data_IF_072999150316
#
_entry.id   IF_072999150316
#
_cell.length_a   1.000
_cell.length_b   1.000
_cell.length_c   1.000
_cell.angle_alpha   90.00
_cell.angle_beta   90.00
_cell.angle_gamma   90.00
#
_symmetry.space_group_name_H-M   'P 1'
#
loop_
_entity.id
_entity.type
_entity.pdbx_description
1 polymer ?
#
# COMPACT_ATOMS: atom_id res chain seq x y z
N UNK A 1 25.29 -28.17 59.53
CA UNK A 1 23.84 -27.30 59.53
C UNK A 1 22.67 -27.98 59.11
N UNK A 2 21.83 -28.50 59.80
CA UNK A 2 20.61 -29.69 58.98
C UNK A 2 20.03 -28.92 59.12
N UNK A 3 19.08 -29.02 58.06
CA UNK A 3 17.79 -28.20 57.03
C UNK A 3 16.88 -28.70 58.07
N UNK A 4 16.45 -29.91 59.05
CA UNK A 4 15.93 -30.56 59.59
C UNK A 4 15.09 -29.63 61.02
N UNK A 5 15.85 -28.81 61.38
CA UNK A 5 15.76 -27.57 62.56
C UNK A 5 14.73 -26.21 61.84
N UNK A 6 14.50 -26.29 60.85
CA UNK A 6 13.80 -25.21 60.59
C UNK A 6 12.58 -25.10 60.54
N UNK A 7 12.42 -26.21 60.49
CA UNK A 7 10.74 -27.46 60.45
C UNK A 7 9.78 -27.09 61.33
N UNK A 8 11.04 -27.33 62.54
CA UNK A 8 10.03 -27.88 63.81
C UNK A 8 10.10 -26.41 64.90
N UNK A 9 10.27 -25.13 64.58
CA UNK A 9 10.34 -23.87 65.04
C UNK A 9 9.22 -23.31 64.75
N UNK A 10 8.10 -23.67 64.25
CA UNK A 10 7.03 -23.34 63.70
C UNK A 10 5.72 -24.01 64.48
N UNK A 11 5.69 -23.64 65.81
CA UNK A 11 5.18 -23.93 67.16
C UNK A 11 3.87 -23.58 66.81
N UNK A 12 2.81 -23.87 66.63
CA UNK A 12 1.60 -23.83 67.57
C UNK A 12 1.40 -22.52 67.65
N UNK A 13 0.72 -21.59 67.24
CA UNK A 13 -0.50 -20.01 66.84
C UNK A 13 -1.43 -20.58 66.23
N UNK A 14 -2.82 -20.67 66.98
CA UNK A 14 -4.06 -19.56 65.98
C UNK A 14 -4.48 -20.65 65.02
N UNK A 15 -5.86 -21.07 65.12
CA UNK A 15 -6.52 -21.50 63.57
C UNK A 15 -6.81 -19.72 62.63
N UNK A 16 -6.73 -20.09 61.44
CA UNK A 16 -6.82 -18.99 60.58
C UNK A 16 -6.30 -19.47 58.98
N UNK A 17 -6.89 -20.51 58.64
CA UNK A 17 -6.64 -20.74 56.93
C UNK A 17 -7.39 -19.59 56.48
N UNK A 18 -6.58 -18.34 56.50
CA UNK A 18 -6.53 -17.13 55.82
C UNK A 18 -5.91 -17.88 54.05
N UNK A 19 -7.07 -18.20 52.79
CA UNK A 19 -6.41 -18.88 51.98
C UNK A 19 -5.79 -17.35 51.17
N UNK A 20 -4.50 -17.59 51.37
CA UNK A 20 -3.48 -16.15 50.54
C UNK A 20 -3.29 -16.90 49.20
N UNK A 21 -5.17 -16.03 48.46
CA UNK A 21 -4.69 -16.21 47.18
C UNK A 21 -3.73 -15.70 46.66
N UNK A 22 -2.52 -16.82 46.22
CA UNK A 22 -1.19 -16.44 45.14
C UNK A 22 -1.86 -15.99 44.16
N UNK A 23 -1.59 -14.40 44.17
CA UNK A 23 -1.79 -13.38 42.95
C UNK A 23 -1.16 -13.80 42.00
N UNK A 24 -1.43 -14.76 41.17
CA UNK A 24 -1.22 -15.07 40.25
C UNK A 24 -0.26 -14.26 39.49
N UNK A 25 1.14 -14.49 39.00
CA UNK A 25 2.21 -13.58 38.63
C UNK A 25 1.60 -12.61 37.46
N UNK A 26 2.09 -11.27 37.93
CA UNK A 26 1.72 -10.52 36.76
C UNK A 26 2.18 -10.82 35.51
N UNK A 27 2.84 -11.88 35.07
CA UNK A 27 3.30 -12.30 33.88
C UNK A 27 2.35 -12.88 32.74
N UNK A 28 1.06 -13.22 33.47
CA UNK A 28 0.27 -13.83 32.77
C UNK A 28 -0.66 -12.74 31.34
N UNK A 29 0.01 -11.09 32.23
CA UNK A 29 -0.69 -9.89 31.83
C UNK A 29 -0.13 -9.48 30.75
N UNK A 30 1.39 -10.21 30.67
CA UNK A 30 2.45 -9.11 29.59
C UNK A 30 1.49 -9.61 27.84
N UNK A 31 0.98 -11.00 27.55
CA UNK A 31 0.63 -11.62 26.22
C UNK A 31 -0.98 -11.88 26.00
N UNK A 32 -1.93 -11.03 26.04
CA UNK A 32 -3.40 -11.45 26.32
C UNK A 32 -3.36 -12.17 24.54
N UNK A 33 -4.76 -13.07 24.43
CA UNK A 33 -4.80 -14.13 23.20
C UNK A 33 -5.62 -12.71 23.05
N UNK A 34 -4.91 -12.23 21.52
CA UNK A 34 -5.89 -11.33 20.86
C UNK A 34 -5.98 -11.71 19.23
N UNK A 35 -7.42 -11.70 18.83
CA UNK A 35 -7.76 -12.18 17.54
C UNK A 35 -8.35 -10.91 16.66
N UNK A 36 -7.62 -10.47 15.57
CA UNK A 36 -8.15 -9.91 14.95
C UNK A 36 -8.69 -10.29 13.46
N UNK A 37 -9.46 -9.52 12.83
CA UNK A 37 -9.93 -9.56 11.61
C UNK A 37 -8.81 -7.97 10.40
N UNK A 38 -8.30 -8.58 9.25
CA UNK A 38 -7.81 -8.00 8.11
C UNK A 38 -8.63 -7.88 7.21
N UNK A 39 -9.68 -7.25 6.63
CA UNK A 39 -10.11 -7.49 5.24
C UNK A 39 -9.20 -6.59 3.97
N UNK A 40 -8.78 -7.13 2.76
CA UNK A 40 -8.33 -6.69 2.16
C UNK A 40 -8.83 -6.06 1.29
N UNK A 41 -8.49 -5.06 0.43
CA UNK A 41 -9.04 -4.92 -1.13
C UNK A 41 -8.68 -5.55 -2.14
N UNK A 42 -7.93 -6.50 -1.95
CA UNK A 42 -7.11 -6.85 -3.02
C UNK A 42 -7.77 -8.33 -3.24
N UNK A 43 -7.73 -9.45 -4.19
CA UNK A 43 -8.27 -10.65 -4.49
C UNK A 43 -7.56 -11.42 -4.34
N UNK A 44 -7.25 -12.84 -3.62
CA UNK A 44 -6.58 -13.99 -3.83
C UNK A 44 -5.83 -14.27 -5.23
N UNK A 45 -6.32 -13.89 -5.92
CA UNK A 45 -5.35 -13.88 -7.29
C UNK A 45 -4.32 -13.33 -7.82
N UNK A 46 -3.90 -12.18 -6.84
CA UNK A 46 -2.90 -10.97 -6.93
C UNK A 46 -2.34 -11.48 -5.87
N UNK A 47 -1.31 -12.63 -5.79
CA UNK A 47 -0.98 -13.06 -4.50
C UNK A 47 0.45 -12.39 -4.28
N UNK A 48 0.86 -10.99 -4.81
CA UNK A 48 1.82 -10.38 -4.09
C UNK A 48 1.19 -9.11 -3.45
N UNK A 49 0.19 -8.58 -4.00
CA UNK A 49 -0.65 -7.63 -3.10
C UNK A 49 -0.95 -8.03 -2.01
N UNK A 50 -2.36 -9.11 -2.06
CA UNK A 50 -3.01 -9.87 -1.20
C UNK A 50 -1.81 -10.50 -0.43
N UNK A 51 -0.80 -11.32 -0.78
CA UNK A 51 -0.04 -12.33 -0.09
C UNK A 51 0.64 -11.49 1.01
N UNK A 52 0.99 -9.84 0.52
CA UNK A 52 2.01 -9.53 1.85
C UNK A 52 1.24 -9.06 3.27
N UNK A 53 -0.32 -8.98 3.17
CA UNK A 53 -1.28 -9.24 4.21
C UNK A 53 -0.70 -10.57 4.84
N UNK A 54 -1.22 -11.26 3.98
CA UNK A 54 -0.64 -13.14 5.07
C UNK A 54 0.85 -13.09 4.83
N UNK A 55 1.62 -12.74 4.97
CA UNK A 55 2.77 -12.59 5.36
C UNK A 55 2.74 -11.62 7.05
N UNK A 56 2.26 -10.69 7.09
CA UNK A 56 1.68 -9.70 7.87
C UNK A 56 1.17 -10.76 9.38
N UNK A 57 0.47 -11.44 9.10
CA UNK A 57 -0.82 -12.39 9.55
C UNK A 57 0.19 -13.12 10.18
N UNK A 58 0.97 -13.77 9.18
CA UNK A 58 1.97 -15.11 9.93
C UNK A 58 2.89 -14.62 10.77
N UNK A 59 3.74 -13.48 10.34
CA UNK A 59 4.49 -12.81 11.45
C UNK A 59 4.36 -12.56 12.65
N UNK A 60 2.69 -11.98 12.82
CA UNK A 60 2.25 -11.48 14.03
C UNK A 60 2.26 -12.96 14.62
N UNK A 61 1.50 -13.53 14.33
CA UNK A 61 1.37 -15.14 15.16
C UNK A 61 2.64 -15.83 15.56
N UNK A 62 3.58 -15.80 14.54
CA UNK A 62 4.90 -16.14 14.93
C UNK A 62 5.43 -15.58 15.48
N UNK A 63 5.53 -14.41 15.79
CA UNK A 63 6.42 -14.09 16.88
C UNK A 63 6.05 -13.51 17.96
N UNK A 64 4.50 -13.76 18.34
CA UNK A 64 3.93 -13.36 19.45
C UNK A 64 3.68 -14.85 20.25
N UNK A 65 3.86 -15.76 19.26
CA UNK A 65 4.02 -17.30 20.62
C UNK A 65 2.48 -18.09 19.83
N UNK A 66 1.53 -17.41 19.00
CA UNK A 66 0.13 -18.03 18.75
C UNK A 66 -0.83 -16.93 19.22
N UNK A 67 -0.25 -16.03 20.44
CA UNK A 67 -1.45 -15.35 21.19
C UNK A 67 -1.80 -13.71 20.38
N UNK A 68 -1.24 -13.51 19.34
CA UNK A 68 -1.79 -12.41 18.71
C UNK A 68 -1.95 -12.91 16.87
N UNK A 69 -3.16 -13.31 16.67
CA UNK A 69 -3.57 -13.86 15.47
C UNK A 69 -4.64 -13.16 14.72
N UNK A 70 -4.08 -12.76 13.47
CA UNK A 70 -4.38 -12.03 12.53
C UNK A 70 -5.40 -12.93 11.17
N UNK A 71 -6.61 -12.48 11.18
CA UNK A 71 -7.17 -13.81 9.84
C UNK A 71 -7.53 -12.78 8.63
N UNK A 72 -7.05 -13.17 7.78
CA UNK A 72 -6.97 -12.57 6.73
C UNK A 72 -7.96 -13.27 5.38
N UNK A 73 -9.00 -12.12 5.00
CA UNK A 73 -9.72 -12.17 4.25
C UNK A 73 -9.41 -11.16 2.79
N UNK A 74 -10.04 -11.70 1.77
CA UNK A 74 -9.80 -11.23 0.77
C UNK A 74 -10.97 -10.06 0.50
N UNK A 75 -10.45 -8.99 -0.68
CA UNK A 75 -11.76 -8.06 -0.92
C UNK A 75 -13.11 -8.85 -1.70
N UNK A 76 -14.28 -8.80 -0.69
CA UNK A 76 -15.55 -8.79 -1.04
C UNK A 76 -15.88 -9.84 -0.15
N UNK A 77 -14.92 -10.64 0.98
CA UNK A 77 -15.24 -11.83 1.50
C UNK A 77 -16.42 -11.15 3.26
N UNK A 78 -15.37 -10.12 3.38
CA UNK A 78 -16.22 -9.44 4.76
C UNK A 78 -17.05 -7.99 4.56
N UNK A 79 -16.65 -6.82 3.54
CA UNK A 79 -16.95 -5.64 2.69
C UNK A 79 -16.74 -5.95 1.24
N UNK A 80 -17.67 -4.41 0.59
CA UNK A 80 -17.02 -4.47 -0.61
C UNK A 80 -15.25 -4.07 -0.36
N UNK A 81 -14.50 -4.30 -1.90
CA UNK A 81 -13.34 -3.82 -1.85
C UNK A 81 -12.53 -2.69 -1.70
N UNK A 82 -13.59 -1.53 -2.02
CA UNK A 82 -13.46 -0.33 -1.82
C UNK A 82 -13.93 0.27 -0.85
N UNK A 83 -14.31 -0.60 0.25
CA UNK A 83 -14.77 -0.18 1.72
C UNK A 83 -14.19 -0.41 2.75
N UNK A 84 -12.92 -0.90 2.82
CA UNK A 84 -12.32 -1.43 3.45
C UNK A 84 -11.61 -0.53 4.63
N UNK A 85 -11.45 0.89 4.29
CA UNK A 85 -11.16 1.30 5.35
C UNK A 85 -12.63 2.29 6.18
N UNK A 86 -13.40 1.95 5.52
CA UNK A 86 -14.17 2.53 6.05
C UNK A 86 -15.14 1.27 7.43
N UNK A 87 -14.84 0.04 6.73
CA UNK A 87 -15.23 -0.82 7.33
C UNK A 87 -14.02 -0.92 9.05
N UNK A 88 -12.97 -1.08 8.94
CA UNK A 88 -11.73 -0.11 9.70
C UNK A 88 -12.47 0.72 10.75
N UNK A 89 -12.57 2.02 9.91
CA UNK A 89 -13.12 3.46 10.92
C UNK A 89 -14.37 3.14 12.00
N UNK A 90 -15.25 2.49 11.39
CA UNK A 90 -16.49 1.72 11.91
C UNK A 90 -16.18 0.71 13.25
N UNK A 91 -14.95 0.17 12.75
CA UNK A 91 -15.00 -1.04 13.86
C UNK A 91 -15.55 -2.13 13.99
N UNK A 92 -16.00 -2.45 12.41
CA UNK A 92 -16.34 -3.37 12.08
C UNK A 92 -15.34 -4.84 11.98
N UNK A 93 -14.29 -4.18 11.48
CA UNK A 93 -13.31 -4.73 11.21
C UNK A 93 -11.87 -4.01 11.97
N UNK A 94 -10.82 -4.85 12.74
CA UNK A 94 -9.73 -3.99 13.64
C UNK A 94 -9.07 -3.44 12.25
N UNK A 95 -8.39 -4.02 11.19
CA UNK A 95 -7.53 -3.97 10.39
C UNK A 95 -7.98 -3.64 8.79
N UNK A 96 -6.99 -3.07 8.22
CA UNK A 96 -7.62 -3.29 6.39
C UNK A 96 -6.19 -3.10 6.02
N UNK A 97 -6.06 -4.14 4.78
CA UNK A 97 -5.13 -4.06 4.00
C UNK A 97 -5.48 -3.22 2.30
N UNK A 98 -5.60 -2.40 2.18
CA UNK A 98 -5.56 -1.24 1.60
C UNK A 98 -4.55 -0.74 0.61
N UNK A 99 -4.89 0.65 -0.16
CA UNK A 99 -4.34 1.48 -0.62
C UNK A 99 -5.23 3.04 -0.34
N UNK A 100 -4.65 4.10 0.52
CA UNK A 100 -5.30 4.99 0.59
C UNK A 100 -5.85 5.58 -0.29
N UNK A 101 -5.59 6.29 -1.69
CA UNK A 101 -6.22 6.67 -2.46
C UNK A 101 -7.74 6.62 -2.96
N UNK A 102 -8.16 5.20 -2.94
CA UNK A 102 -9.19 4.74 -2.64
C UNK A 102 -10.23 5.16 -2.45
N UNK A 103 -9.94 6.19 -1.31
CA UNK A 103 -10.78 6.90 -0.09
C UNK A 103 -10.67 8.59 -0.95
N UNK A 104 -10.02 9.16 -1.92
CA UNK A 104 -9.69 9.97 -2.07
C UNK A 104 -11.27 11.07 -2.28
N UNK A 105 -12.32 10.41 -2.50
CA UNK A 105 -13.89 10.67 -2.59
C UNK A 105 -14.47 11.19 -1.54
N UNK A 106 -13.60 10.76 -0.09
CA UNK A 106 -13.92 11.63 1.31
C UNK A 106 -13.37 12.71 1.37
N UNK A 107 -11.82 12.41 1.16
CA UNK A 107 -10.92 13.54 1.23
C UNK A 107 -9.95 13.50 0.68
N UNK A 108 -9.16 14.72 -0.59
CA UNK A 108 -8.29 14.32 -1.32
C UNK A 108 -6.81 14.10 -0.55
N UNK A 109 -6.64 14.09 0.49
CA UNK A 109 -5.47 13.87 1.59
C UNK A 109 -5.01 12.18 1.75
N UNK A 110 -5.82 11.65 1.62
CA UNK A 110 -5.66 10.17 1.40
C UNK A 110 -5.17 9.61 0.15
N UNK A 111 -4.84 10.96 -0.70
CA UNK A 111 -3.98 10.70 -2.06
C UNK A 111 -2.63 10.33 -1.73
N UNK A 112 -2.04 11.24 -0.40
CA UNK A 112 -0.91 11.43 -0.35
C UNK A 112 -0.50 10.15 0.72
N UNK A 113 -1.24 9.26 1.23
CA UNK A 113 -1.16 8.27 1.72
C UNK A 113 0.00 7.10 0.69
N UNK A 114 -0.70 6.96 -0.74
CA UNK A 114 -0.33 6.06 -1.06
C UNK A 114 0.73 6.89 -2.49
N UNK A 115 -0.49 7.27 -3.72
CA UNK A 115 0.91 8.04 -5.24
C UNK A 115 -0.23 9.27 -5.13
N UNK A 116 0.87 10.06 -5.74
CA UNK A 116 0.03 11.33 -6.60
C UNK A 116 1.10 11.24 -7.62
N UNK A 117 0.34 11.49 -8.86
CA UNK A 117 1.00 12.00 -10.22
C UNK A 117 2.58 13.05 -9.85
N UNK A 118 3.49 12.09 -10.84
CA UNK A 118 4.39 12.87 -10.44
C UNK A 118 5.15 13.24 -9.11
N UNK A 119 5.01 11.68 -8.59
CA UNK A 119 5.41 12.08 -7.03
C UNK A 119 6.60 11.49 -6.62
N UNK A 120 6.81 10.38 -6.08
CA UNK A 120 8.53 9.57 -5.29
C UNK A 120 8.62 8.85 -5.98
N UNK A 121 9.59 7.99 -6.15
CA UNK A 121 9.76 6.44 -6.66
C UNK A 121 9.34 5.90 -5.04
N UNK A 122 9.61 4.20 -5.50
CA UNK A 122 9.24 3.13 -4.14
C UNK A 122 10.62 3.57 -2.80
N UNK A 123 11.59 3.26 -3.46
CA UNK A 123 12.96 3.80 -2.38
C UNK A 123 12.85 5.51 -1.54
N UNK A 124 12.37 6.48 -2.09
CA UNK A 124 12.19 7.76 -2.01
C UNK A 124 10.84 7.59 -0.99
N UNK A 125 9.53 7.01 -1.47
CA UNK A 125 8.28 7.23 -0.80
C UNK A 125 8.43 6.23 0.60
N UNK A 126 9.38 4.91 0.27
CA UNK A 126 9.51 4.14 1.55
C UNK A 126 10.68 5.00 2.64
N UNK A 127 11.49 5.80 2.53
CA UNK A 127 12.11 6.81 2.83
C UNK A 127 11.11 7.90 3.60
N UNK A 128 10.85 8.70 2.76
CA UNK A 128 10.00 9.98 3.27
C UNK A 128 9.11 8.98 4.75
N UNK A 129 8.25 7.94 4.43
CA UNK A 129 7.45 7.28 5.39
C UNK A 129 7.87 7.36 6.70
N UNK A 130 9.32 6.71 6.79
CA UNK A 130 9.89 5.59 7.44
C UNK A 130 10.78 6.95 8.59
N UNK A 131 11.79 7.08 7.37
CA UNK A 131 13.18 8.25 8.26
C UNK A 131 12.71 9.74 8.44
N UNK A 132 11.63 10.15 7.57
CA UNK A 132 11.42 12.04 7.36
C UNK A 132 9.85 12.58 7.54
N UNK A 133 9.50 11.71 8.52
CA UNK A 133 7.68 12.32 9.20
C UNK A 133 7.00 11.71 8.15
N UNK A 134 7.11 11.24 7.25
CA UNK A 134 5.59 11.00 6.58
C UNK A 134 4.32 9.91 7.18
N UNK A 135 4.81 9.24 8.13
CA UNK A 135 4.14 8.55 8.82
C UNK A 135 3.38 9.14 9.63
N UNK A 136 4.22 9.81 10.39
CA UNK A 136 3.64 10.57 11.54
C UNK A 136 2.22 11.73 11.18
N UNK A 137 3.06 12.53 10.03
CA UNK A 137 1.67 13.37 9.06
C UNK A 137 0.99 12.53 8.67
N UNK A 138 0.66 11.49 8.19
CA UNK A 138 -0.61 10.76 7.63
C UNK A 138 -1.37 10.21 8.61
N UNK A 139 -0.70 9.51 10.02
CA UNK A 139 -1.45 9.55 10.92
C UNK A 139 -2.22 10.24 11.92
N UNK A 140 -1.51 11.80 11.85
CA UNK A 140 -1.75 12.97 12.26
C UNK A 140 -3.37 13.43 11.64
N UNK A 141 -3.63 12.73 9.94
CA UNK A 141 -4.68 13.06 9.75
C UNK A 141 -5.53 11.93 9.59
N UNK A 142 -4.98 10.54 9.73
CA UNK A 142 -5.91 9.23 9.68
C UNK A 142 -6.71 9.47 10.85
N UNK A 143 -6.03 9.70 12.25
CA UNK A 143 -6.53 10.34 13.53
C UNK A 143 -7.85 10.60 13.28
N UNK A 144 -8.46 11.66 12.68
CA UNK A 144 -10.08 12.11 12.56
C UNK A 144 -10.61 11.20 11.77
N UNK A 145 -9.90 10.31 11.08
CA UNK A 145 -10.97 9.18 10.85
C UNK A 145 -10.98 7.46 11.32
N UNK A 146 -10.31 7.51 12.66
CA UNK A 146 -10.13 6.34 13.79
C UNK A 146 -9.24 5.55 13.10
N UNK A 147 -7.92 5.76 12.39
CA UNK A 147 -7.24 4.46 11.74
C UNK A 147 -5.46 5.70 12.02
N UNK A 148 -5.20 3.99 12.79
CA UNK A 148 -3.89 4.37 12.55
C UNK A 148 -2.95 3.04 11.58
N UNK A 149 -2.59 4.20 10.61
CA UNK A 149 -1.54 3.39 9.31
C UNK A 149 -0.19 3.06 9.32
N UNK A 150 0.32 1.96 9.31
CA UNK A 150 1.57 1.41 9.28
C UNK A 150 1.55 0.81 7.88
N UNK A 151 2.72 1.32 7.21
CA UNK A 151 2.92 0.94 5.42
C UNK A 151 3.18 -0.39 5.79
N UNK A 152 2.58 -1.02 4.60
CA UNK A 152 2.73 -2.53 3.97
C UNK A 152 3.58 -3.00 2.88
N UNK A 153 3.86 -2.25 2.00
CA UNK A 153 3.84 -2.60 0.72
C UNK A 153 4.19 -1.06 0.15
N UNK A 154 4.97 -1.58 -1.19
CA UNK A 154 4.99 -0.93 -2.23
C UNK A 154 5.13 -1.50 -3.78
N UNK A 155 4.59 -1.37 -4.88
CA UNK A 155 4.77 -1.90 -6.13
C UNK A 155 5.88 -1.76 -6.69
N UNK A 156 6.50 -0.73 -5.99
CA UNK A 156 7.55 -0.50 -7.35
C UNK A 156 6.98 1.00 -8.59
N UNK A 157 7.95 1.24 -9.25
CA UNK A 157 6.87 2.41 -10.28
C UNK A 157 6.13 1.06 -11.05
N UNK A 158 4.75 1.60 -11.15
CA UNK A 158 3.54 0.52 -12.06
C UNK A 158 3.84 1.10 -13.57
N UNK A 159 2.86 0.31 -14.35
CA UNK A 159 2.46 0.44 -15.98
C UNK A 159 1.65 1.71 -16.29
N UNK A 160 1.40 2.22 -17.32
CA UNK A 160 0.82 3.17 -17.75
C UNK A 160 -0.22 3.09 -17.92
N UNK A 161 -1.06 1.58 -18.02
CA UNK A 161 -1.78 1.10 -18.30
C UNK A 161 -1.96 0.01 -19.89
N UNK A 162 -3.08 -0.29 -20.05
CA UNK A 162 -4.10 -0.95 -21.03
C UNK A 162 -4.85 0.12 -22.17
N UNK A 163 -4.36 -0.31 -23.02
CA UNK A 163 -4.78 1.14 -24.26
C UNK A 163 -5.62 -0.34 -25.48
N UNK A 164 -6.64 -0.41 -25.84
CA UNK A 164 -7.46 -0.66 -27.32
C UNK A 164 -6.86 0.04 -28.29
N UNK A 165 -6.67 1.46 -28.54
CA UNK A 165 -5.94 1.81 -29.48
C UNK A 165 -4.63 2.70 -29.26
N UNK A 166 -3.81 3.08 -30.35
CA UNK A 166 -2.54 4.27 -29.64
C UNK A 166 -3.08 5.15 -29.27
N UNK A 167 -2.13 5.63 -28.04
CA UNK A 167 -1.98 6.89 -27.44
C UNK A 167 -0.75 7.79 -27.86
N UNK A 168 -1.32 8.73 -28.84
CA UNK A 168 0.25 9.66 -29.90
C UNK A 168 0.30 10.78 -29.78
N UNK A 169 -1.20 11.80 -29.20
CA UNK A 169 -1.00 12.75 -28.62
C UNK A 169 -1.75 13.12 -27.56
N UNK A 170 -2.25 14.15 -27.07
CA UNK A 170 -2.84 14.58 -25.94
C UNK A 170 -4.51 14.67 -26.58
N UNK A 171 -4.89 14.55 -27.89
CA UNK A 171 -6.29 14.30 -28.48
C UNK A 171 -6.63 13.31 -28.12
N UNK A 172 -5.72 12.40 -28.34
CA UNK A 172 -6.09 10.63 -28.22
C UNK A 172 -6.70 10.27 -26.71
N UNK A 173 -6.88 11.21 -25.84
CA UNK A 173 -6.94 11.15 -24.39
C UNK A 173 -8.60 11.90 -24.34
N UNK A 174 -8.88 12.58 -25.39
CA UNK A 174 -9.80 13.12 -25.30
C UNK A 174 -11.32 12.30 -25.46
N UNK A 175 -12.57 12.23 -24.12
CA UNK A 175 -13.36 11.20 -24.13
C UNK A 175 -13.08 9.83 -24.07
N UNK A 176 -11.84 9.52 -23.57
CA UNK A 176 -11.43 7.93 -23.55
C UNK A 176 -11.65 8.23 -22.10
N UNK A 177 -12.76 6.50 -21.86
CA UNK A 177 -13.27 6.26 -20.41
C UNK A 177 -12.18 5.14 -20.43
N UNK A 178 -11.31 5.67 -18.68
CA UNK A 178 -10.72 4.91 -18.23
C UNK A 178 -10.70 4.60 -17.10
N UNK A 179 -10.45 3.56 -16.92
CA UNK A 179 -10.80 3.20 -15.25
C UNK A 179 -9.27 3.31 -14.34
N UNK A 180 -9.24 4.01 -13.78
CA UNK A 180 -8.15 4.94 -13.05
C UNK A 180 -8.60 5.44 -11.83
N UNK A 181 -7.50 4.78 -11.00
CA UNK A 181 -7.86 5.08 -9.29
C UNK A 181 -6.23 6.46 -8.61
N UNK A 182 -7.38 6.82 -7.46
CA UNK A 182 -6.61 7.95 -6.84
C UNK A 182 -6.67 9.46 -7.29
N UNK A 183 -6.10 10.34 -7.12
CA UNK A 183 -6.55 11.83 -7.30
C UNK A 183 -5.68 11.88 -8.84
N UNK A 184 -5.36 11.09 -9.51
CA UNK A 184 -5.28 11.13 -11.17
C UNK A 184 -6.33 11.22 -12.20
N UNK A 185 -7.63 10.44 -11.25
CA UNK A 185 -9.10 10.66 -12.00
C UNK A 185 -9.12 11.97 -12.08
N UNK A 186 -9.04 13.18 -11.07
CA UNK A 186 -9.45 14.48 -10.96
C UNK A 186 -7.72 15.24 -12.32
N UNK A 187 -6.56 14.77 -12.44
CA UNK A 187 -5.87 14.87 -13.00
C UNK A 187 -6.14 14.60 -14.55
N UNK A 188 -6.61 13.75 -15.03
CA UNK A 188 -7.30 12.94 -16.20
C UNK A 188 -8.51 13.44 -16.93
N UNK A 189 -9.24 14.20 -15.66
CA UNK A 189 -10.31 14.57 -16.42
C UNK A 189 -9.87 15.67 -16.63
N UNK A 190 -8.53 16.73 -16.18
CA UNK A 190 -8.72 18.14 -16.96
C UNK A 190 -7.92 17.97 -18.30
N UNK A 191 -7.25 17.01 -18.41
CA UNK A 191 -6.87 16.16 -20.01
C UNK A 191 -7.88 15.81 -20.81
N UNK A 192 -9.47 15.56 -20.53
CA UNK A 192 -10.33 15.23 -21.47
C UNK A 192 -10.88 13.58 -20.87
N UNK A 193 -10.37 13.07 -20.26
CA UNK A 193 -10.30 11.52 -20.30
C UNK A 193 -11.49 11.73 -19.36
N UNK A 194 -12.42 10.46 -18.82
CA UNK A 194 -13.88 10.03 -18.83
C UNK A 194 -13.22 8.71 -17.39
N UNK A 195 -12.67 9.25 -16.31
CA UNK A 195 -12.06 8.19 -14.99
C UNK A 195 -13.50 7.26 -14.57
N UNK A 196 -12.80 5.94 -14.44
CA UNK A 196 -14.38 5.05 -14.14
C UNK A 196 -13.97 4.58 -12.88
N UNK A 197 -14.03 4.44 -11.57
CA UNK A 197 -13.80 4.06 -10.57
C UNK A 197 -14.21 2.30 -10.17
N UNK A 198 -13.32 1.85 -10.68
CA UNK A 198 -13.96 0.05 -10.67
C UNK A 198 -12.69 -0.53 -9.66
N UNK A 199 -13.10 -1.50 -8.85
CA UNK A 199 -12.66 -2.31 -8.26
C UNK A 199 -11.79 -3.34 -8.96
N UNK A 200 -10.77 -4.31 -8.40
CA UNK A 200 -9.64 -4.50 -9.29
C UNK A 200 -10.54 -6.06 -9.89
N UNK A 201 -10.95 -6.66 -9.38
CA UNK A 201 -11.88 -8.02 -9.99
C UNK A 201 -12.89 -7.74 -11.18
N UNK A 202 -13.27 -6.71 -11.03
CA UNK A 202 -14.39 -5.99 -12.34
C UNK A 202 -14.13 -5.83 -13.14
N UNK A 203 -12.44 -4.88 -13.60
CA UNK A 203 -11.93 -4.70 -14.35
C UNK A 203 -11.86 -5.15 -15.92
N UNK A 204 -11.56 -6.11 -15.66
CA UNK A 204 -11.85 -7.18 -17.05
C UNK A 204 -12.48 -6.77 -17.74
N UNK A 205 -14.07 -7.60 -17.07
CA UNK A 205 -15.24 -7.57 -17.55
C UNK A 205 -15.63 -6.43 -18.13
N UNK A 206 -15.50 -5.39 -17.31
CA UNK A 206 -15.79 -4.31 -17.93
C UNK A 206 -14.76 -3.66 -18.95
N UNK A 207 -14.06 -4.02 -18.98
CA UNK A 207 -12.66 -3.15 -20.05
C UNK A 207 -13.22 -4.41 -21.30
N UNK A 208 -13.61 -5.66 -21.27
CA UNK A 208 -14.02 -6.54 -22.36
C UNK A 208 -15.27 -6.19 -22.81
N UNK A 209 -16.29 -6.01 -22.40
CA UNK A 209 -17.56 -5.43 -22.66
C UNK A 209 -17.58 -4.56 -23.11
N UNK A 210 -16.19 -3.08 -23.47
CA UNK A 210 -16.21 -1.89 -23.77
C UNK A 210 -17.28 -0.95 -23.09
N UNK A 211 -17.57 -0.86 -21.56
CA UNK A 211 -18.00 0.30 -20.99
C UNK A 211 -16.70 0.88 -20.31
N UNK A 212 -15.18 0.37 -20.97
CA UNK A 212 -13.99 1.20 -20.41
C UNK A 212 -13.00 1.12 -21.76
N UNK A 213 -12.53 1.81 -22.16
CA UNK A 213 -11.86 1.88 -23.07
C UNK A 213 -9.95 1.59 -22.75
N UNK A 214 -10.10 1.65 -21.69
CA UNK A 214 -8.44 1.61 -21.22
C UNK A 214 -8.88 1.79 -19.81
N UNK A 215 -7.39 0.75 -18.99
CA UNK A 215 -7.94 0.71 -17.78
C UNK A 215 -6.19 0.35 -17.26
N UNK A 216 -5.71 1.39 -16.41
CA UNK A 216 -4.70 0.44 -15.27
C UNK A 216 -4.71 0.22 -14.31
N UNK A 217 -3.76 -1.15 -13.73
CA UNK A 217 -3.93 -1.78 -12.73
C UNK A 217 -2.61 -1.81 -12.07
N UNK A 218 -1.69 -2.63 -12.07
CA UNK A 218 -0.24 -2.57 -11.44
C UNK A 218 0.98 -2.57 -12.12
N UNK A 219 1.38 -3.64 -12.92
CA UNK A 219 2.29 -3.89 -13.93
C UNK A 219 2.45 -5.26 -14.12
N UNK A 220 3.47 -5.38 -14.92
CA UNK A 220 3.49 -6.80 -15.84
C UNK A 220 2.92 -8.17 -15.60
N UNK A 221 3.30 -8.43 -13.74
CA UNK A 221 2.98 -9.36 -13.44
C UNK A 221 1.25 -9.55 -12.84
N UNK A 222 0.83 -8.78 -12.18
CA UNK A 222 -0.42 -8.34 -11.92
C UNK A 222 -1.68 -8.68 -13.42
N UNK A 223 -0.99 -7.52 -14.02
CA UNK A 223 -1.69 -7.03 -15.39
C UNK A 223 -1.59 -8.55 -16.36
N UNK A 224 -0.83 -9.34 -16.39
CA UNK A 224 -0.88 -10.96 -16.93
C UNK A 224 -2.04 -11.86 -16.27
N UNK A 225 -1.73 -11.62 -15.21
CA UNK A 225 -2.77 -12.61 -14.62
C UNK A 225 -4.56 -12.03 -14.47
N UNK A 226 -4.64 -10.80 -14.41
CA UNK A 226 -5.85 -10.20 -14.60
C UNK A 226 -6.21 -10.53 -16.08
N UNK A 227 -5.20 -10.61 -17.23
CA UNK A 227 -5.62 -10.91 -18.16
C UNK A 227 -6.17 -10.07 -19.57
N UNK A 228 -5.92 -8.39 -19.27
CA UNK A 228 -5.87 -7.25 -20.23
C UNK A 228 -5.26 -7.64 -21.38
N UNK A 229 -4.32 -8.00 -21.99
CA UNK A 229 -3.89 -8.46 -22.79
C UNK A 229 -4.65 -8.94 -23.86
N UNK A 230 -5.74 -9.81 -23.15
CA UNK A 230 -6.61 -10.18 -24.35
C UNK A 230 -7.63 -9.69 -25.12
N UNK A 231 -7.71 -8.10 -24.39
CA UNK A 231 -8.47 -7.23 -24.95
C UNK A 231 -7.81 -5.84 -25.20
N UNK A 232 -6.92 -5.63 -24.95
CA UNK A 232 -6.41 -4.21 -25.01
C UNK A 232 -4.58 -4.42 -25.64
N UNK A 233 -4.62 -4.44 -26.51
CA UNK A 233 -2.82 -4.87 -26.95
C UNK A 233 -1.65 -3.67 -26.35
N UNK A 234 -2.13 -2.66 -25.88
CA UNK A 234 -1.07 -1.17 -26.04
C UNK A 234 -1.21 -1.29 -24.75
N UNK A 235 0.30 -1.36 -23.97
CA UNK A 235 0.91 -1.10 -22.87
C UNK A 235 1.34 -0.31 -22.84
N UNK A 236 0.90 0.89 -22.13
CA UNK A 236 2.01 2.05 -21.78
C UNK A 236 2.95 2.03 -20.85
N UNK A 237 3.63 2.99 -20.60
CA UNK A 237 4.99 3.31 -19.64
C UNK A 237 5.04 4.56 -19.71
N UNK A 238 5.73 4.70 -18.29
CA UNK A 238 5.64 4.78 -17.15
C UNK A 238 3.86 5.26 -16.46
N UNK A 239 3.55 4.70 -15.91
CA UNK A 239 2.38 5.31 -14.75
C UNK A 239 3.00 6.59 -13.80
N UNK A 240 2.95 7.73 -14.84
CA UNK A 240 3.41 9.11 -14.01
C UNK A 240 2.33 9.63 -13.05
N UNK A 241 1.13 8.42 -12.55
CA UNK A 241 0.36 8.89 -11.34
C UNK A 241 0.93 7.78 -10.19
N UNK A 242 1.60 6.40 -10.36
CA UNK A 242 1.77 5.71 -9.46
C UNK A 242 3.29 5.64 -9.50
N UNK A 243 4.34 6.65 -9.25
CA UNK A 243 5.94 6.23 -9.53
C UNK A 243 6.52 5.18 -8.02
N UNK A 244 5.97 4.87 -6.80
CA UNK A 244 6.33 4.35 -6.02
C UNK A 244 4.68 3.80 -5.13
N UNK A 245 3.82 3.73 -5.31
CA UNK A 245 2.67 3.47 -4.55
C UNK A 245 2.87 2.54 -3.32
N UNK A 246 2.84 3.22 -2.38
CA UNK A 246 2.91 3.15 -1.46
C UNK A 246 0.87 2.41 -0.62
N UNK A 247 0.92 0.98 0.24
CA UNK A 247 -0.10 0.12 0.33
C UNK A 247 0.29 -0.05 2.13
N UNK A 248 -0.41 0.52 2.79
CA UNK A 248 -0.68 0.15 3.54
C UNK A 248 -1.80 -1.11 5.11
N UNK A 249 -1.33 -0.97 6.13
CA UNK A 249 -2.24 -1.85 7.26
C UNK A 249 -3.05 -0.50 7.50
N UNK A 250 -4.23 -0.22 7.43
CA UNK A 250 -5.22 0.77 7.93
C UNK A 250 -5.76 -0.06 9.38
N UNK A 251 -4.82 0.17 10.96
CA UNK A 251 -5.89 -0.56 12.12
C UNK A 251 -6.64 0.61 12.58
N UNK A 252 -7.90 0.37 13.17
CA UNK A 252 -8.42 0.36 14.02
C UNK A 252 -7.91 1.78 15.13
N UNK A 253 -7.77 2.90 15.35
CA UNK A 253 -7.27 3.47 16.20
C UNK A 253 -7.46 3.22 17.58
N UNK A 254 -8.25 2.98 18.28
CA UNK A 254 -8.84 2.58 19.30
C UNK A 254 -8.39 1.10 19.62
N UNK A 255 -8.43 0.20 18.73
CA UNK A 255 -7.95 -1.35 18.69
C UNK A 255 -6.45 -1.23 19.16
N UNK A 256 -5.84 -0.18 18.08
CA UNK A 256 -4.32 -0.20 18.02
C UNK A 256 -4.06 0.19 19.23
N UNK A 257 -4.67 1.37 20.53
CA UNK A 257 -4.31 1.78 21.46
C UNK A 257 -3.93 0.49 22.38
N UNK A 258 -5.66 -0.47 22.22
CA UNK A 258 -5.79 -1.34 23.36
C UNK A 258 -4.56 -2.40 23.09
N UNK A 259 -3.46 -2.06 22.05
CA UNK A 259 -2.60 -3.02 22.27
C UNK A 259 -1.48 -3.46 23.50
N UNK A 260 -0.98 -4.08 23.97
CA UNK A 260 0.53 -4.13 24.80
C UNK A 260 1.37 -3.34 23.79
N UNK A 261 2.68 -2.99 24.71
CA UNK A 261 3.48 -2.48 23.55
C UNK A 261 4.26 -3.18 22.89
N UNK A 262 4.71 -4.18 23.32
CA UNK A 262 5.36 -5.67 22.55
C UNK A 262 4.10 -5.54 21.61
N UNK A 263 3.10 -5.84 21.13
CA UNK A 263 1.94 -5.99 20.16
C UNK A 263 1.94 -4.85 19.05
N UNK A 264 2.17 -3.64 19.41
CA UNK A 264 2.59 -2.84 18.56
C UNK A 264 3.79 -3.05 17.77
N UNK A 265 4.69 -3.37 18.89
CA UNK A 265 5.60 -3.68 17.52
C UNK A 265 5.81 -4.77 17.21
N UNK A 266 5.33 -5.82 17.49
CA UNK A 266 5.70 -7.37 16.43
C UNK A 266 5.29 -6.57 15.07
N UNK A 267 3.41 -5.90 15.53
CA UNK A 267 2.41 -5.13 14.23
C UNK A 267 3.68 -4.97 13.68
N UNK A 268 4.11 -3.68 13.64
CA UNK A 268 4.83 -2.81 12.96
C UNK A 268 6.33 -3.57 11.98
N UNK A 269 6.91 -4.70 12.99
CA UNK A 269 7.76 -5.23 12.74
C UNK A 269 7.45 -6.31 11.38
N UNK A 270 6.47 -6.65 11.69
CA UNK A 270 5.28 -7.14 10.54
C UNK A 270 4.58 -6.78 9.22
N UNK A 271 4.41 -5.62 9.82
CA UNK A 271 4.38 -4.35 8.49
C UNK A 271 5.90 -4.52 7.49
N UNK A 272 6.73 -4.00 8.30
CA UNK A 272 7.77 -3.76 7.85
C UNK A 272 8.15 -5.13 6.73
N UNK A 273 8.29 -6.00 7.24
CA UNK A 273 8.63 -7.37 6.40
C UNK A 273 7.57 -7.59 5.75
N UNK A 274 6.19 -7.50 5.20
CA UNK A 274 5.29 -7.66 4.52
C UNK A 274 5.71 -6.18 3.34
N UNK A 275 5.94 -5.13 3.95
CA UNK A 275 6.67 -3.84 2.64
C UNK A 275 8.00 -4.35 1.95
N UNK A 276 8.89 -5.34 2.80
CA UNK A 276 9.84 -5.35 2.02
C UNK A 276 9.84 -6.23 0.98
N UNK A 277 9.09 -7.30 1.15
CA UNK A 277 8.55 -8.86 0.43
C UNK A 277 7.57 -8.43 -0.32
N UNK A 278 6.94 -7.51 -0.54
CA UNK A 278 5.93 -6.73 -1.65
C UNK A 278 6.32 -6.75 -2.73
N UNK A 279 7.71 -5.07 -2.60
CA UNK A 279 8.38 -4.86 -3.32
C UNK A 279 9.16 -5.66 -3.81
N UNK A 280 10.01 -6.66 -3.20
CA UNK A 280 10.95 -7.39 -3.66
C UNK A 280 10.45 -8.53 -4.32
N UNK A 281 9.59 -9.04 -4.14
CA UNK A 281 8.42 -9.83 -5.15
C UNK A 281 8.40 -9.37 -6.71
N UNK A 282 7.57 -8.03 -6.46
CA UNK A 282 7.07 -7.33 -7.90
C UNK A 282 8.48 -7.13 -8.73
N UNK A 283 9.63 -6.85 -7.61
CA UNK A 283 11.36 -6.79 -8.91
C UNK A 283 11.43 -8.30 -9.15
N UNK A 284 11.29 -9.47 -8.53
CA UNK A 284 11.63 -10.40 -8.86
C UNK A 284 10.61 -11.24 -9.99
N UNK A 285 9.63 -10.75 -10.29
CA UNK A 285 8.17 -11.26 -10.89
C UNK A 285 8.07 -10.62 -12.45
N UNK A 286 7.86 -9.44 -12.37
CA UNK A 286 7.87 -8.31 -13.22
C UNK A 286 8.17 -8.60 -14.29
N UNK A 287 9.66 -8.71 -14.57
CA UNK A 287 11.28 -9.16 -15.82
C UNK A 287 10.40 -10.46 -16.47
N UNK A 288 9.98 -11.61 -15.77
CA UNK A 288 9.57 -12.39 -16.27
C UNK A 288 8.30 -12.48 -16.79
N UNK A 289 7.49 -11.70 -16.21
CA UNK A 289 5.82 -11.61 -17.18
C UNK A 289 5.87 -10.52 -18.30
N UNK A 290 6.80 -9.66 -18.02
CA UNK A 290 6.51 -8.98 -19.26
C UNK A 290 7.54 -9.61 -20.60
N UNK A 291 8.01 -9.67 -20.65
CA UNK A 291 8.90 -10.86 -21.30
C UNK A 291 7.71 -11.82 -22.20
N UNK A 292 7.08 -12.68 -21.31
CA UNK A 292 5.62 -13.20 -21.75
C UNK A 292 4.61 -12.64 -22.32
N UNK A 293 4.40 -11.32 -21.77
CA UNK A 293 3.37 -10.61 -22.14
C UNK A 293 3.57 -10.31 -23.57
N UNK A 294 5.06 -9.66 -23.81
CA UNK A 294 5.18 -8.87 -24.92
C UNK A 294 5.29 -10.58 -26.01
N UNK A 295 5.75 -11.60 -25.39
CA UNK A 295 5.58 -12.81 -26.56
C UNK A 295 3.85 -13.39 -26.63
N UNK A 296 2.99 -12.68 -26.06
CA UNK A 296 1.74 -12.84 -26.08
C UNK A 296 1.28 -11.86 -26.70
N UNK A 297 1.96 -10.58 -28.12
CA UNK A 297 1.54 -9.84 -28.29
C UNK A 297 1.13 -8.44 -27.35
N UNK A 298 1.48 -8.13 -26.50
CA UNK A 298 1.08 -6.75 -25.90
C UNK A 298 2.20 -6.10 -26.33
N UNK A 299 2.08 -4.92 -26.91
CA UNK A 299 2.72 -3.79 -27.50
C UNK A 299 3.43 -2.90 -26.23
N UNK A 300 4.40 -2.69 -25.97
CA UNK A 300 4.90 -1.66 -25.22
C UNK A 300 4.77 -0.36 -26.03
N UNK A 301 4.71 0.57 -25.21
CA UNK A 301 4.55 2.05 -25.62
C UNK A 301 4.54 3.35 -25.05
N UNK A 302 6.27 3.76 -25.03
CA UNK A 302 6.23 5.14 -23.84
C UNK A 302 5.33 6.05 -23.97
N UNK A 303 4.53 7.08 -22.69
CA UNK A 303 4.14 8.36 -23.14
C UNK A 303 4.97 9.05 -23.98
N UNK A 304 4.81 9.70 -24.92
CA UNK A 304 5.40 10.87 -25.44
C UNK A 304 5.50 12.09 -24.40
N UNK A 305 6.79 12.43 -24.83
CA UNK A 305 6.81 14.01 -23.47
C UNK A 305 5.83 15.09 -23.77
N UNK A 306 5.24 15.17 -24.75
CA UNK A 306 4.43 16.44 -24.47
C UNK A 306 3.16 15.61 -24.05
N UNK A 307 3.14 14.72 -23.69
CA UNK A 307 1.74 14.24 -23.40
C UNK A 307 2.09 14.26 -21.47
N UNK A 308 3.31 13.82 -21.19
CA UNK A 308 3.64 13.85 -19.75
C UNK A 308 3.82 15.71 -19.57
N UNK A 309 4.57 16.20 -20.29
CA UNK A 309 4.11 17.92 -19.90
C UNK A 309 2.87 18.73 -19.42
N UNK A 310 1.66 18.19 -20.72
CA UNK A 310 0.34 18.81 -19.87
C UNK A 310 -0.21 17.98 -18.92
N UNK A 311 -0.13 16.33 -18.83
CA UNK A 311 -0.47 15.78 -17.66
C UNK A 311 0.57 16.16 -16.41
N UNK A 312 1.70 16.81 -16.58
CA UNK A 312 2.37 17.37 -15.50
C UNK A 312 1.61 19.03 -15.12
N UNK A 313 1.10 19.48 -15.59
CA UNK A 313 0.75 21.14 -15.37
C UNK A 313 -0.10 20.97 -14.81
N UNK A 314 -1.58 19.65 -15.47
CA UNK A 314 -2.42 19.58 -15.21
C UNK A 314 -2.72 18.92 -13.88
N UNK A 315 -1.62 18.02 -13.20
CA UNK A 315 -1.05 18.08 -11.84
C UNK A 315 -1.03 18.77 -10.75
N UNK A 316 0.12 19.79 -11.26
CA UNK A 316 0.46 21.16 -10.52
C UNK A 316 -0.76 21.87 -10.34
N UNK A 317 -1.27 22.23 -11.49
CA UNK A 317 -2.72 22.77 -10.94
C UNK A 317 -3.87 22.17 -10.51
N UNK A 318 -4.06 20.71 -9.98
CA UNK A 318 -4.98 20.43 -9.51
C UNK A 318 -3.85 20.65 -7.97
N UNK A 319 -2.85 19.88 -7.91
CA UNK A 319 -2.63 20.16 -6.26
C UNK A 319 -2.44 21.82 -6.18
N UNK A 320 -2.50 22.82 -6.58
CA UNK A 320 -2.64 24.44 -6.14
C UNK A 320 -4.01 24.27 -5.36
N UNK A 321 -4.69 23.86 -6.59
CA UNK A 321 -6.48 23.91 -6.27
C UNK A 321 -6.82 23.18 -5.26
N UNK A 322 -6.35 22.12 -4.71
CA UNK A 322 -6.69 21.53 -3.50
C UNK A 322 -6.11 21.74 -2.10
N UNK A 323 -4.31 22.45 -2.18
CA UNK A 323 -3.73 22.87 -1.03
C UNK A 323 -4.21 24.39 -1.16
N UNK A 324 -4.96 25.14 -1.58
CA UNK A 324 -5.69 26.48 -1.53
C UNK A 324 -6.65 26.09 -0.35
N UNK A 325 -7.43 24.70 -0.62
CA UNK A 325 -9.15 24.67 0.49
C UNK A 325 -8.48 23.51 1.09
N UNK A 326 -7.62 22.67 1.32
CA UNK A 326 -7.47 21.67 2.43
C UNK A 326 -6.08 21.33 2.96
N UNK A 327 -6.47 21.97 4.04
CA UNK A 327 -5.19 22.41 5.22
C UNK A 327 -4.21 21.13 5.47
N UNK A 328 -4.79 19.75 5.74
CA UNK A 328 -4.32 18.39 6.18
C UNK A 328 -3.60 18.24 4.67
N UNK A 329 -4.18 18.46 3.69
CA UNK A 329 -3.29 18.29 1.70
C UNK A 329 -2.14 18.78 1.84
N UNK A 330 -2.59 20.20 2.24
CA UNK A 330 -1.21 21.37 2.28
C UNK A 330 -0.03 20.50 2.84
N UNK A 331 -0.52 20.45 4.07
CA UNK A 331 0.53 20.40 4.99
C UNK A 331 1.54 19.03 4.81
N UNK A 332 0.88 18.16 4.29
CA UNK A 332 1.47 16.50 3.69
C UNK A 332 1.85 16.86 2.51
N UNK A 333 1.13 17.73 1.75
CA UNK A 333 2.27 17.71 0.33
C UNK A 333 3.22 18.73 0.33
N UNK A 334 3.71 19.64 1.30
CA UNK A 334 4.57 20.19 1.08
C UNK A 334 5.75 19.81 1.27
N UNK A 335 5.14 18.96 2.44
CA UNK A 335 6.35 17.75 3.41
C UNK A 335 7.10 16.93 2.53
N UNK A 336 6.16 16.34 1.87
CA UNK A 336 6.68 15.45 0.34
C UNK A 336 7.34 16.02 -0.73
N UNK A 337 6.78 17.46 -1.10
CA UNK A 337 7.49 18.10 -1.83
C UNK A 337 8.91 18.68 -1.87
N UNK A 338 9.44 19.13 -0.19
CA UNK A 338 10.66 19.49 0.36
C UNK A 338 11.66 17.87 0.24
N UNK A 339 11.19 16.99 0.41
CA UNK A 339 11.67 15.97 0.65
C UNK A 339 11.90 15.08 -1.22
N UNK A 340 11.13 15.68 -2.11
CA UNK A 340 10.98 15.29 -3.17
C UNK A 340 12.33 16.21 -4.22
N UNK A 341 12.36 16.95 -4.33
CA UNK A 341 12.99 17.99 -4.61
C UNK A 341 14.63 17.45 -4.16
N UNK A 342 15.09 16.82 -2.90
CA UNK A 342 16.64 16.51 -2.25
C UNK A 342 16.44 15.20 -2.71
N UNK A 343 15.71 14.18 -2.85
CA UNK A 343 15.71 12.79 -3.04
C UNK A 343 15.72 12.93 -4.39
N UNK A 344 15.14 13.58 -5.77
CA UNK A 344 15.66 13.51 -6.62
C UNK A 344 17.02 13.98 -7.30
N UNK A 345 17.32 15.12 -6.20
CA UNK A 345 18.85 15.23 -6.73
C UNK A 345 20.23 14.62 -6.33
N UNK A 346 19.39 13.82 -5.33
CA UNK A 346 20.66 13.02 -5.33
C UNK A 346 20.70 11.95 -5.82
N UNK A 347 19.59 10.93 -6.41
CA UNK A 347 19.19 9.92 -7.28
C UNK A 347 19.60 9.75 -8.74
N UNK A 348 20.02 11.57 -9.41
CA UNK A 348 21.01 11.45 -10.50
C UNK A 348 22.11 10.90 -10.60
N UNK A 349 22.66 11.33 -9.05
CA UNK A 349 24.46 10.77 -8.94
C UNK A 349 24.81 9.64 -9.18
N UNK A 350 24.63 8.85 -8.60
CA UNK A 350 25.47 7.14 -8.43
C UNK A 350 24.33 6.49 -8.71
N UNK A 351 23.32 6.55 -8.33
CA UNK A 351 22.26 5.25 -8.14
C UNK A 351 21.95 5.22 -10.16
N UNK A 352 21.47 6.69 -10.46
CA UNK A 352 21.14 6.68 -12.19
C UNK A 352 22.48 6.72 -12.56
N UNK A 353 23.10 6.73 -12.39
CA UNK A 353 24.50 7.05 -13.37
C UNK A 353 24.82 5.59 -13.81
N UNK A 354 25.10 4.63 -12.31
CA UNK A 354 25.17 3.20 -12.54
C UNK A 354 24.27 2.04 -12.75
N UNK A 355 23.28 2.50 -12.83
CA UNK A 355 22.16 1.62 -13.21
C UNK A 355 21.69 1.91 -14.77
N UNK A 356 21.52 3.73 -15.10
CA UNK A 356 22.11 3.88 -16.80
C UNK A 356 23.27 3.01 -17.64
N UNK A 357 24.17 2.85 -16.89
CA UNK A 357 25.60 1.90 -17.70
C UNK A 357 25.26 0.31 -17.57
N UNK A 358 24.34 0.29 -16.09
CA UNK A 358 24.43 -1.06 -16.61
C UNK A 358 22.95 -1.63 -17.95
N UNK A 359 22.12 -0.80 -17.70
CA UNK A 359 21.08 -0.50 -18.74
C UNK A 359 21.73 -0.77 -19.97
N UNK A 360 22.71 -0.22 -20.65
CA UNK A 360 23.90 -0.27 -21.84
C UNK A 360 24.00 -1.61 -21.94
N UNK A 361 24.86 -1.87 -21.08
CA UNK A 361 25.62 -2.83 -21.13
C UNK A 361 24.56 -4.33 -21.24
N UNK A 362 23.39 -4.37 -20.71
CA UNK A 362 22.24 -5.41 -20.97
C UNK A 362 21.62 -5.01 -22.52
N UNK A 363 21.49 -3.72 -23.06
CA UNK A 363 21.54 -3.46 -24.55
C UNK A 363 22.50 -4.03 -25.07
N UNK A 364 23.82 -3.83 -25.15
CA UNK A 364 24.92 -4.38 -25.86
C UNK A 364 24.88 -6.04 -25.74
N UNK A 365 23.87 -6.54 -25.25
CA UNK A 365 24.10 -8.03 -24.89
C UNK A 365 25.34 -8.94 -23.83
N UNK A 366 25.77 -7.81 -23.12
CA UNK A 366 27.43 -7.91 -22.37
C UNK A 366 26.81 -8.73 -21.05
N UNK A 367 25.91 -8.92 -20.18
CA UNK A 367 25.61 -9.46 -18.91
C UNK A 367 25.06 -10.89 -18.88
#
# INVERSE_FOLDING_TARGET
MDRRSFIRKAGAVGAGVTATALAAPAIAQENPKITWRMTSSFTKGLDILFGAGQIVADHVKEASGGNFVIQHFAGGEIVPALQAADAVTAGTVEMAHTCAYYYVGKDPTFALGTSVPFGLNARQTNAWFNQAGGNELLNEFLAQHNIYSILLGNTGAQMGGWFRKEINTIDDLKGLKMRIAGLTGQVMQKVGVTPQQIAGGDVYAALEKGTIDATEFVGPYDDQKLGFYKVAKYYYYPAWWEGGPAVHAFVNLQKFNELPENYKRILKDACAAGSASMLERYDARNPKALKELVAQGAILRPFSQEILDVCHKAAQETYAEISAKNESFKKIYESQQAFKKDAYLWAQIAEYTYDTYMMIQQRNGTL
#
